data_IF_033363757066
#
_entry.id   IF_033363757066
#
_cell.length_a   1.000
_cell.length_b   1.000
_cell.length_c   1.000
_cell.angle_alpha   90.00
_cell.angle_beta   90.00
_cell.angle_gamma   90.00
#
_symmetry.space_group_name_H-M   'P 1'
#
loop_
_entity.id
_entity.type
_entity.pdbx_description
1 polymer ?
#
# COMPACT_ATOMS: atom_id res chain seq x y z
N UNK A 1 -2.15 0.14 2.63
CA UNK A 1 -1.58 0.54 2.20
C UNK A 1 -1.36 1.04 1.26
N UNK A 2 -1.07 2.47 1.07
CA UNK A 2 -1.46 3.53 -0.44
C UNK A 2 -0.05 3.41 -1.25
N UNK A 3 0.28 1.98 -1.73
CA UNK A 3 1.61 1.58 -2.42
C UNK A 3 1.05 1.10 -3.60
N UNK A 4 1.78 1.53 -4.74
CA UNK A 4 1.51 1.04 -6.04
C UNK A 4 2.26 0.10 -6.73
N UNK A 5 3.30 -0.78 -5.93
CA UNK A 5 3.75 -1.79 -5.72
C UNK A 5 4.48 -2.46 -4.29
N UNK A 6 5.20 -3.52 -4.76
CA UNK A 6 5.27 -4.53 -3.28
C UNK A 6 7.15 -3.91 -3.44
N UNK A 7 7.60 -2.65 -2.66
CA UNK A 7 8.46 -2.46 -2.95
C UNK A 7 9.15 -2.96 -1.30
N UNK A 8 10.13 -2.78 -1.34
CA UNK A 8 11.57 -2.82 0.51
C UNK A 8 10.66 -2.87 1.52
N UNK A 9 9.87 -1.47 1.56
CA UNK A 9 9.19 -1.04 2.50
C UNK A 9 7.72 -1.76 3.04
N UNK A 10 7.13 -2.56 2.08
CA UNK A 10 6.07 -3.42 2.18
C UNK A 10 6.27 -4.44 2.67
N UNK A 11 7.69 -5.14 2.38
CA UNK A 11 8.22 -6.75 2.77
C UNK A 11 8.71 -7.03 4.23
N UNK A 12 9.20 -5.79 4.61
CA UNK A 12 10.11 -5.60 6.20
C UNK A 12 9.28 -4.90 6.76
N UNK A 13 9.24 -3.67 6.71
CA UNK A 13 9.19 -2.55 7.80
C UNK A 13 7.78 -2.89 7.92
N UNK A 14 6.45 -3.32 7.29
CA UNK A 14 5.16 -2.93 7.62
C UNK A 14 4.68 -3.56 8.65
N UNK A 15 5.54 -5.76 8.03
CA UNK A 15 5.12 -6.57 9.09
C UNK A 15 6.10 -6.69 10.27
N UNK A 16 6.99 -5.75 10.27
CA UNK A 16 7.64 -5.17 11.62
C UNK A 16 6.81 -4.87 12.67
N UNK A 17 6.18 -3.20 12.33
CA UNK A 17 5.43 -2.79 12.89
C UNK A 17 4.32 -3.55 13.48
N UNK A 18 3.81 -4.50 12.02
CA UNK A 18 2.56 -4.78 12.64
C UNK A 18 2.73 -5.84 13.83
N UNK A 19 3.84 -6.84 13.79
CA UNK A 19 4.63 -8.09 14.88
C UNK A 19 4.43 -7.22 16.55
N UNK A 20 5.11 -5.62 16.38
CA UNK A 20 4.93 -5.08 17.75
C UNK A 20 3.90 -4.31 18.21
N UNK A 21 2.87 -3.92 17.26
CA UNK A 21 1.56 -3.72 17.95
C UNK A 21 0.75 -4.81 18.50
N UNK A 22 0.70 -5.97 17.48
CA UNK A 22 0.16 -7.26 17.69
C UNK A 22 0.49 -8.07 19.00
N UNK A 23 1.81 -7.68 19.75
CA UNK A 23 2.08 -8.30 20.87
C UNK A 23 1.56 -7.36 22.05
N UNK A 24 1.18 -5.97 21.43
CA UNK A 24 0.44 -5.40 22.49
C UNK A 24 -0.76 -4.99 22.63
N UNK A 25 -1.55 -5.51 21.70
CA UNK A 25 -3.09 -5.95 21.52
C UNK A 25 -3.17 -7.05 21.06
N UNK A 26 -2.97 -8.31 21.56
CA UNK A 26 -3.39 -9.64 21.16
C UNK A 26 -4.69 -10.03 21.12
N UNK A 27 -6.10 -9.00 21.50
CA UNK A 27 -7.50 -9.16 21.16
C UNK A 27 -7.72 -8.48 19.83
N UNK A 28 -6.68 -8.00 19.08
CA UNK A 28 -7.20 -7.08 18.20
C UNK A 28 -6.57 -7.90 16.75
N UNK A 29 -7.21 -8.33 15.98
CA UNK A 29 -6.49 -8.64 14.80
C UNK A 29 -5.98 -7.93 13.36
N UNK A 30 -4.72 -7.53 13.14
CA UNK A 30 -4.32 -6.69 12.30
C UNK A 30 -4.06 -7.66 11.09
N UNK A 31 -4.51 -6.72 9.67
CA UNK A 31 -4.79 -7.87 8.40
C UNK A 31 -3.36 -6.62 7.39
N UNK A 32 -2.84 -6.61 6.73
CA UNK A 32 -1.74 -6.33 5.64
C UNK A 32 -2.67 -6.20 4.34
N UNK A 33 -3.26 -5.26 3.52
CA UNK A 33 -4.37 -5.28 2.66
C UNK A 33 -3.13 -5.53 1.26
N UNK A 34 -3.29 -6.40 0.31
CA UNK A 34 -1.83 -6.43 -0.84
C UNK A 34 -2.33 -4.30 -1.39
N UNK A 35 -1.00 -4.01 -2.01
CA UNK A 35 -1.03 -3.07 -2.94
C UNK A 35 -1.88 -2.86 -3.94
N UNK A 36 -2.21 -1.39 -4.03
CA UNK A 36 -2.87 -1.22 -5.20
C UNK A 36 -2.45 -2.24 -6.56
N UNK A 37 -1.16 -1.90 -7.34
CA UNK A 37 -0.55 -2.66 -7.92
C UNK A 37 -1.22 -1.74 -9.46
N UNK A 38 -1.63 -2.62 -10.71
CA UNK A 38 -1.68 -1.84 -11.93
C UNK A 38 -3.39 -2.37 -11.81
N UNK A 39 -3.80 -0.86 -11.69
CA UNK A 39 -5.39 -0.85 -11.70
C UNK A 39 -5.47 0.00 -12.81
N UNK A 40 -6.82 -0.33 -13.84
CA UNK A 40 -7.41 1.03 -15.13
C UNK A 40 -7.61 2.32 -14.44
N UNK A 41 -7.94 2.69 -13.08
CA UNK A 41 -8.21 3.60 -12.89
C UNK A 41 -7.01 4.30 -12.56
N UNK A 42 -5.68 3.90 -12.49
CA UNK A 42 -4.63 4.79 -12.34
C UNK A 42 -3.98 5.08 -13.58
N UNK A 43 -4.20 4.63 -14.74
CA UNK A 43 -3.74 4.46 -16.54
C UNK A 43 -4.70 5.84 -16.86
N UNK A 44 -5.91 5.75 -16.18
CA UNK A 44 -6.81 7.17 -16.96
C UNK A 44 -6.64 8.24 -15.72
N UNK A 45 -5.94 8.39 -14.42
CA UNK A 45 -5.53 9.18 -14.06
C UNK A 45 -4.17 9.73 -14.84
N UNK A 46 -3.07 9.10 -14.89
CA UNK A 46 -2.09 9.21 -15.71
C UNK A 46 -2.39 9.96 -16.77
N UNK A 47 -2.94 10.01 -17.81
CA UNK A 47 -3.65 10.42 -19.09
C UNK A 47 -4.10 11.61 -18.81
N UNK A 48 -4.80 11.98 -17.90
CA UNK A 48 -5.82 13.01 -17.20
C UNK A 48 -4.47 13.74 -17.01
N UNK A 49 -3.72 13.34 -16.00
CA UNK A 49 -2.33 14.26 -15.37
C UNK A 49 -1.38 15.03 -16.73
N UNK A 50 -1.36 13.75 -17.58
CA UNK A 50 -0.57 14.43 -18.91
C UNK A 50 -1.36 15.35 -19.43
N UNK A 51 -2.31 15.24 -19.71
CA UNK A 51 -2.85 16.31 -20.40
C UNK A 51 -3.29 17.37 -20.05
N UNK A 52 -3.17 17.81 -18.83
CA UNK A 52 -3.47 18.95 -17.96
C UNK A 52 -1.73 19.71 -18.06
N UNK A 53 -0.68 19.11 -18.32
CA UNK A 53 0.69 19.85 -18.09
C UNK A 53 0.87 20.41 -19.22
N UNK A 54 0.11 20.19 -21.02
CA UNK A 54 0.00 20.63 -21.77
C UNK A 54 -0.61 22.18 -21.49
#
# INVERSE_FOLDING_TARGET
PYFLYEGMHIKHDIPQIIAEVSAQYPEISFTIGRPIGVEPVLAQILIERAKAAE
#
